data_IF_062302640646
#
_entry.id   IF_062302640646
#
_cell.length_a   1.000
_cell.length_b   1.000
_cell.length_c   1.000
_cell.angle_alpha   90.00
_cell.angle_beta   90.00
_cell.angle_gamma   90.00
#
_symmetry.space_group_name_H-M   'P 1'
#
loop_
_entity.id
_entity.type
_entity.pdbx_description
1 polymer ?
#
# COMPACT_ATOMS: atom_id res chain seq x y z
N UNK A 1 -7.06 16.43 4.61
CA UNK A 1 -7.67 15.12 4.69
C UNK A 1 -7.47 14.50 6.15
N UNK A 2 -8.56 13.29 6.35
CA UNK A 2 -8.47 12.68 7.75
C UNK A 2 -7.11 11.59 7.70
N UNK A 3 -6.95 11.49 8.97
CA UNK A 3 -6.38 10.18 9.17
C UNK A 3 -6.34 8.73 8.46
N UNK A 4 -7.67 8.55 8.40
CA UNK A 4 -8.53 7.48 7.64
C UNK A 4 -7.86 7.70 6.01
N UNK A 5 -8.52 8.83 5.76
CA UNK A 5 -8.16 9.01 4.02
C UNK A 5 -6.64 8.79 3.73
N UNK A 6 -6.17 9.33 4.56
CA UNK A 6 -4.00 9.50 4.63
C UNK A 6 -3.84 7.75 4.46
N UNK A 7 -4.52 6.96 5.20
CA UNK A 7 -3.78 5.33 5.59
C UNK A 7 -4.48 4.40 4.13
N UNK A 8 -5.44 5.38 3.22
CA UNK A 8 -5.80 4.84 2.27
C UNK A 8 -5.36 5.10 1.12
N UNK A 9 -5.15 6.47 1.43
CA UNK A 9 -4.08 6.74 -0.15
C UNK A 9 -2.96 6.23 -0.50
N UNK A 10 -2.96 6.61 -2.35
CA UNK A 10 -1.91 5.61 -2.46
C UNK A 10 -1.32 6.87 -3.74
N UNK A 11 -0.02 7.02 -3.64
CA UNK A 11 1.17 7.42 -4.60
C UNK A 11 1.81 6.67 -5.04
N UNK A 12 2.10 6.59 -6.37
CA UNK A 12 3.28 6.02 -6.88
C UNK A 12 4.84 6.02 -6.70
N UNK A 13 5.44 5.76 -7.30
CA UNK A 13 7.34 5.72 -6.64
C UNK A 13 7.26 6.46 -5.48
N UNK A 14 6.72 5.60 -4.61
CA UNK A 14 7.05 5.98 -3.08
C UNK A 14 7.52 5.07 -2.32
N UNK A 15 8.72 4.84 -2.09
CA UNK A 15 9.29 3.76 -1.38
C UNK A 15 9.87 4.15 0.44
N UNK A 16 9.24 2.73 0.99
CA UNK A 16 9.38 2.56 2.63
C UNK A 16 10.97 2.12 2.85
N UNK A 17 12.01 2.76 3.67
CA UNK A 17 13.60 2.11 4.07
C UNK A 17 13.18 2.21 5.42
N UNK A 18 13.66 0.76 6.08
CA UNK A 18 13.93 0.71 7.54
C UNK A 18 15.96 0.75 7.45
N UNK A 19 16.20 1.64 8.15
CA UNK A 19 17.16 1.69 8.38
C UNK A 19 17.89 1.60 10.51
N UNK A 20 19.11 1.17 10.23
CA UNK A 20 19.32 1.03 11.69
C UNK A 20 19.40 2.60 12.02
N UNK A 21 19.39 2.79 13.55
CA UNK A 21 19.32 4.42 14.04
C UNK A 21 20.71 4.98 13.86
N UNK A 22 21.87 4.46 13.72
CA UNK A 22 23.14 4.80 13.67
C UNK A 22 23.45 5.39 12.14
N UNK A 23 22.41 4.68 11.10
CA UNK A 23 22.84 5.07 9.89
C UNK A 23 21.55 6.23 9.44
N UNK A 24 20.28 6.11 10.07
CA UNK A 24 19.33 7.29 9.89
C UNK A 24 20.15 8.48 9.36
N UNK A 25 20.97 9.26 9.93
CA UNK A 25 21.92 10.57 9.24
C UNK A 25 22.33 10.37 7.77
N UNK A 26 23.49 9.16 7.88
CA UNK A 26 23.87 9.06 6.56
C UNK A 26 23.08 8.80 5.39
N UNK A 27 21.97 8.09 5.43
CA UNK A 27 20.93 7.65 4.57
C UNK A 27 20.05 9.01 4.41
N UNK A 28 19.93 9.57 5.28
CA UNK A 28 18.97 11.22 4.72
C UNK A 28 19.70 12.11 4.48
N UNK A 29 21.32 12.06 4.66
CA UNK A 29 22.12 13.04 3.60
C UNK A 29 22.53 12.42 2.37
N UNK A 30 22.19 11.21 1.65
CA UNK A 30 22.65 10.55 0.53
C UNK A 30 20.74 11.21 -0.09
N UNK A 31 19.50 10.94 0.30
CA UNK A 31 18.53 11.48 -0.19
C UNK A 31 18.42 13.12 -0.48
N UNK A 32 18.98 13.60 0.39
CA UNK A 32 18.95 15.15 0.12
C UNK A 32 20.02 15.57 -0.71
N UNK A 33 21.23 14.65 -0.62
CA UNK A 33 22.15 15.06 -1.74
C UNK A 33 21.49 14.92 -3.46
N UNK A 34 20.37 13.79 -3.52
CA UNK A 34 20.17 13.27 -4.83
C UNK A 34 18.76 14.02 -4.84
N UNK A 35 18.33 15.29 -3.78
CA UNK A 35 17.17 16.41 -4.07
C UNK A 35 15.59 14.89 -3.68
N UNK A 36 15.95 13.87 -3.35
CA UNK A 36 14.90 13.17 -3.16
C UNK A 36 14.23 13.73 -1.65
N UNK A 37 12.75 13.90 -1.41
CA UNK A 37 11.97 14.15 -0.54
C UNK A 37 12.08 12.99 0.56
N UNK A 38 12.61 13.10 1.77
CA UNK A 38 12.40 12.16 2.55
C UNK A 38 11.37 12.36 4.09
N UNK A 39 11.28 11.47 4.71
CA UNK A 39 10.68 11.97 6.17
C UNK A 39 10.85 10.60 7.02
N UNK A 40 11.24 11.00 8.45
CA UNK A 40 11.23 9.64 9.23
C UNK A 40 9.69 9.66 9.55
N UNK A 41 9.04 8.63 9.11
CA UNK A 41 8.04 8.37 9.77
C UNK A 41 7.17 7.80 10.96
N UNK A 42 8.56 6.80 11.04
CA UNK A 42 8.04 5.76 12.55
C UNK A 42 9.70 5.41 12.94
N UNK A 43 9.43 4.27 13.79
CA UNK A 43 10.26 3.09 14.11
C UNK A 43 9.86 1.93 14.38
N UNK A 44 10.75 1.30 14.65
CA UNK A 44 10.27 -0.44 14.27
C UNK A 44 10.72 -0.81 15.84
N UNK A 45 9.62 -1.63 16.81
CA UNK A 45 9.43 -1.73 18.01
C UNK A 45 9.34 -3.36 18.27
N UNK A 46 9.55 -3.60 18.96
CA UNK A 46 9.43 -5.31 19.40
C UNK A 46 7.98 -5.75 19.53
N UNK A 47 7.18 -4.83 19.96
CA UNK A 47 5.91 -5.44 21.23
C UNK A 47 4.61 -6.20 19.94
N UNK A 48 5.46 -6.63 18.58
CA UNK A 48 4.22 -6.62 17.33
C UNK A 48 3.57 -6.56 17.44
N UNK A 49 3.11 -4.76 17.29
CA UNK A 49 2.01 -4.29 16.87
C UNK A 49 2.06 -2.99 16.01
N UNK A 50 1.23 -2.65 15.66
CA UNK A 50 1.16 -1.56 14.75
C UNK A 50 0.93 -0.19 15.37
N UNK A 51 1.32 0.71 15.28
CA UNK A 51 0.43 1.83 16.48
C UNK A 51 1.08 2.83 15.39
N UNK A 52 -0.34 3.65 15.13
CA UNK A 52 -0.87 4.64 14.14
C UNK A 52 -0.93 6.09 15.05
N UNK A 53 -0.09 7.02 14.68
CA UNK A 53 -0.57 8.30 15.96
C UNK A 53 -0.07 9.54 15.18
N UNK A 54 -0.80 10.41 15.38
CA UNK A 54 -1.19 11.36 15.08
C UNK A 54 -1.18 12.41 16.16
N UNK A 55 0.19 13.51 16.13
CA UNK A 55 0.83 14.69 17.58
C UNK A 55 0.83 13.12 18.17
N UNK A 56 -0.16 13.46 19.72
CA UNK A 56 -0.52 13.21 20.62
C UNK A 56 -1.12 11.91 21.10
N UNK A 57 -2.06 11.92 19.58
CA UNK A 57 -3.02 10.74 19.49
C UNK A 57 -2.96 9.42 19.19
N UNK A 58 -2.87 8.00 19.83
CA UNK A 58 -2.99 7.12 19.43
C UNK A 58 -4.35 7.11 18.54
N UNK A 59 -3.99 6.46 17.12
CA UNK A 59 -5.21 6.38 16.37
C UNK A 59 -6.04 5.36 15.73
N UNK A 60 -4.62 4.45 15.98
CA UNK A 60 -4.52 2.85 15.39
C UNK A 60 -3.93 2.32 16.51
N UNK A 61 -3.84 0.70 16.73
CA UNK A 61 -3.18 -0.42 17.70
C UNK A 61 -3.42 -1.54 17.11
N UNK A 62 -2.67 -2.03 16.52
CA UNK A 62 -3.40 -3.64 15.47
C UNK A 62 -2.20 -4.32 16.12
N UNK A 63 -2.44 -5.63 16.04
CA UNK A 63 -1.73 -6.61 15.68
C UNK A 63 -1.01 -6.83 14.52
N UNK A 64 0.16 -7.16 14.37
CA UNK A 64 0.95 -7.54 13.55
C UNK A 64 0.43 -8.47 12.02
N UNK A 65 -0.07 -9.31 12.71
CA UNK A 65 -0.80 -10.56 12.11
C UNK A 65 -2.01 -10.56 11.69
N UNK A 66 -2.49 -9.61 11.95
CA UNK A 66 -3.84 -8.74 11.38
C UNK A 66 -3.72 -8.07 9.70
N UNK A 67 -2.34 -7.48 9.50
CA UNK A 67 -1.65 -7.01 8.56
C UNK A 67 -1.58 -7.65 7.34
N UNK A 68 -0.58 -8.97 8.00
CA UNK A 68 0.76 -10.10 7.41
C UNK A 68 -0.58 -10.96 6.69
N UNK A 69 -1.47 -11.26 7.71
CA UNK A 69 -2.07 -12.21 7.21
C UNK A 69 -3.55 -12.31 7.28
N UNK A 70 -3.95 -11.16 6.67
CA UNK A 70 -5.54 -10.70 6.91
C UNK A 70 -6.87 -11.70 6.41
N UNK A 71 -8.06 -11.58 7.22
CA UNK A 71 -9.19 -12.69 7.00
C UNK A 71 -9.40 -12.81 5.51
N UNK A 72 -9.37 -13.76 4.89
CA UNK A 72 -10.06 -13.80 3.08
C UNK A 72 -11.41 -13.64 3.18
N UNK A 73 -11.87 -13.21 2.12
CA UNK A 73 -13.45 -13.66 2.17
C UNK A 73 -13.15 -13.98 0.44
N UNK A 74 -14.11 -15.47 0.51
CA UNK A 74 -14.72 -16.36 -0.50
C UNK A 74 -15.76 -16.02 -0.87
N UNK A 75 -16.45 -15.22 -2.17
CA UNK A 75 -17.46 -14.78 -2.23
C UNK A 75 -18.01 -15.91 -3.46
N UNK A 76 -18.68 -16.99 -3.83
CA UNK A 76 -19.09 -17.46 -4.69
C UNK A 76 -19.22 -16.32 -5.87
N UNK A 77 -18.88 -16.99 -7.22
CA UNK A 77 -19.61 -16.14 -8.21
C UNK A 77 -20.05 -17.30 -9.02
N UNK A 78 -21.04 -16.66 -9.97
CA UNK A 78 -21.41 -16.99 -11.04
C UNK A 78 -20.90 -16.56 -12.28
N UNK A 79 -20.74 -17.30 -13.46
CA UNK A 79 -20.62 -16.55 -14.89
C UNK A 79 -21.45 -16.03 -15.51
N UNK A 80 -22.06 -15.21 -15.62
CA UNK A 80 -23.48 -14.74 -16.37
C UNK A 80 -23.36 -15.48 -17.98
N UNK A 81 -24.49 -16.15 -18.46
CA UNK A 81 -24.56 -16.91 -19.53
C UNK A 81 -24.06 -15.68 -21.03
N UNK A 82 -24.14 -14.48 -20.43
CA UNK A 82 -23.45 -13.78 -21.96
C UNK A 82 -22.37 -13.56 -21.66
N UNK A 83 -21.51 -13.70 -20.69
CA UNK A 83 -20.35 -13.52 -20.63
C UNK A 83 -19.38 -14.21 -21.62
N UNK A 84 -19.79 -15.40 -22.11
CA UNK A 84 -19.14 -16.76 -22.91
C UNK A 84 -19.31 -16.42 -24.49
N UNK A 85 -20.28 -15.47 -24.39
CA UNK A 85 -20.69 -14.83 -26.16
C UNK A 85 -19.78 -14.03 -26.04
N UNK A 86 -19.70 -12.85 -25.24
CA UNK A 86 -18.15 -12.08 -25.30
C UNK A 86 -17.24 -12.31 -25.55
N UNK A 87 -16.89 -13.30 -24.70
CA UNK A 87 -15.60 -14.26 -24.40
C UNK A 87 -15.37 -14.84 -26.20
N UNK A 88 -16.38 -15.48 -26.70
CA UNK A 88 -16.21 -16.08 -27.50
C UNK A 88 -16.41 -14.57 -29.06
N UNK A 89 -16.04 -13.25 -28.78
CA UNK A 89 -16.20 -12.23 -29.88
C UNK A 89 -14.78 -11.74 -30.52
N UNK A 90 -14.67 -12.47 -31.43
CA UNK A 90 -13.10 -12.06 -32.40
C UNK A 90 -12.92 -10.64 -32.47
N UNK A 91 -12.22 -10.38 -31.64
CA UNK A 91 -11.20 -8.98 -31.06
C UNK A 91 -10.18 -8.51 -32.20
N UNK A 92 -10.01 -9.43 -33.16
CA UNK A 92 -9.26 -9.03 -35.10
C UNK A 92 -10.27 -8.68 -35.45
N UNK A 93 -11.89 -8.72 -35.54
CA UNK A 93 -12.25 -8.10 -36.39
C UNK A 93 -13.19 -6.74 -35.85
N UNK A 94 -12.80 -6.56 -34.53
CA UNK A 94 -12.94 -5.46 -33.79
C UNK A 94 -12.28 -4.59 -34.27
N UNK A 95 -10.88 -4.55 -34.20
CA UNK A 95 -9.63 -3.92 -34.35
C UNK A 95 -9.62 -3.50 -35.56
N UNK A 96 -10.10 -3.89 -36.45
CA UNK A 96 -9.89 -3.74 -38.37
C UNK A 96 -11.16 -2.69 -38.42
N UNK A 97 -11.94 -2.40 -37.68
CA UNK A 97 -13.20 -1.35 -37.92
C UNK A 97 -12.68 0.20 -36.89
N UNK A 98 -11.61 -0.08 -36.47
CA UNK A 98 -11.17 0.99 -35.84
C UNK A 98 -10.67 1.95 -36.75
#
# INVERSE_FOLDING_TARGET
MSPYEVMLSETQERMLVSVKPENVESVKGIFDRWDIDNSIIGKVTTSNRVHIVSGTQLLADLPVGLLTDPPQYVIDSITPPYLRQLQGYDLNLSLIHI
#
